data_IF_509076627200
#
_entry.id   IF_509076627200
#
_cell.length_a   1.000
_cell.length_b   1.000
_cell.length_c   1.000
_cell.angle_alpha   90.00
_cell.angle_beta   90.00
_cell.angle_gamma   90.00
#
_symmetry.space_group_name_H-M   'P 1'
#
loop_
_entity.id
_entity.type
_entity.pdbx_description
1 polymer ?
#
# COMPACT_ATOMS: atom_id res chain seq x y z
N UNK A 1 -10.78 -17.96 -16.75
CA UNK A 1 -11.95 -17.34 -16.17
C UNK A 1 -11.01 -16.20 -15.12
N UNK A 2 -11.48 -14.87 -15.77
CA UNK A 2 -10.81 -13.60 -15.46
C UNK A 2 -10.54 -13.08 -13.94
N UNK A 3 -12.14 -13.87 -13.36
CA UNK A 3 -11.96 -13.27 -11.63
C UNK A 3 -11.14 -14.43 -11.06
N UNK A 4 -10.92 -15.90 -11.31
CA UNK A 4 -10.48 -16.32 -10.48
C UNK A 4 -8.74 -15.96 -10.38
N UNK A 5 -8.19 -15.50 -11.95
CA UNK A 5 -6.95 -15.03 -12.19
C UNK A 5 -6.81 -14.00 -11.29
N UNK A 6 -8.00 -12.69 -11.16
CA UNK A 6 -7.59 -11.48 -10.77
C UNK A 6 -7.21 -11.75 -8.95
N UNK A 7 -7.77 -12.51 -8.69
CA UNK A 7 -8.07 -13.34 -7.05
C UNK A 7 -6.74 -14.03 -6.98
N UNK A 8 -6.17 -14.62 -7.36
CA UNK A 8 -4.44 -15.63 -7.42
C UNK A 8 -3.55 -14.10 -7.44
N UNK A 9 -3.96 -13.16 -8.40
CA UNK A 9 -2.50 -12.13 -8.43
C UNK A 9 -2.54 -11.16 -7.27
N UNK A 10 -4.34 -10.73 -6.68
CA UNK A 10 -4.20 -10.39 -5.54
C UNK A 10 -3.33 -10.97 -4.24
N UNK A 11 -3.98 -12.34 -4.02
CA UNK A 11 -3.12 -13.03 -2.76
C UNK A 11 -2.12 -12.98 -3.57
N UNK A 12 -1.44 -13.31 -4.55
CA UNK A 12 -0.08 -12.89 -4.31
C UNK A 12 1.09 -12.05 -4.46
N UNK A 13 0.06 -10.93 -4.35
CA UNK A 13 0.88 -9.40 -4.28
C UNK A 13 0.74 -9.21 -2.64
N UNK A 14 -0.72 -9.40 -2.15
CA UNK A 14 -0.68 -9.09 -0.63
C UNK A 14 0.13 -9.94 0.21
N UNK A 15 0.45 -11.35 -0.04
CA UNK A 15 1.19 -12.01 1.13
C UNK A 15 2.25 -12.38 0.57
N UNK A 16 3.09 -12.24 -0.85
CA UNK A 16 3.91 -12.64 -1.53
C UNK A 16 5.19 -11.49 -1.26
N UNK A 17 4.51 -10.15 -0.89
CA UNK A 17 5.38 -9.38 -0.45
C UNK A 17 5.43 -8.70 1.04
N UNK A 18 5.73 -8.61 1.95
CA UNK A 18 5.90 -8.01 3.34
C UNK A 18 5.34 -6.64 3.43
N UNK A 19 4.11 -6.04 4.21
CA UNK A 19 4.06 -4.36 4.15
C UNK A 19 5.40 -3.91 4.78
N UNK A 20 6.00 -2.95 4.55
CA UNK A 20 7.09 -2.47 5.19
C UNK A 20 7.07 -0.85 5.05
N UNK A 21 6.40 -0.06 5.98
CA UNK A 21 6.21 1.25 5.72
C UNK A 21 7.41 2.28 5.49
N UNK A 22 8.83 1.72 5.89
CA UNK A 22 9.68 2.28 6.04
C UNK A 22 10.77 2.01 4.53
N UNK A 23 10.33 1.34 4.14
CA UNK A 23 10.96 0.74 2.32
C UNK A 23 10.87 2.25 1.46
N UNK A 24 10.79 3.19 1.60
CA UNK A 24 10.33 4.18 0.57
C UNK A 24 12.07 4.14 -0.15
N UNK A 25 11.69 4.56 -1.39
CA UNK A 25 12.96 4.59 -1.91
C UNK A 25 12.88 5.91 -2.84
N UNK A 26 13.40 6.82 -3.09
CA UNK A 26 13.41 8.06 -4.49
C UNK A 26 14.05 7.36 -5.47
N UNK A 27 14.53 6.35 -6.20
CA UNK A 27 14.81 5.58 -7.62
C UNK A 27 13.75 5.51 -7.87
N UNK A 28 13.09 6.28 -9.15
CA UNK A 28 11.70 5.29 -9.72
C UNK A 28 12.24 4.14 -10.56
N UNK A 29 13.29 3.67 -10.34
CA UNK A 29 13.84 1.82 -11.13
C UNK A 29 13.02 1.31 -10.00
N UNK A 30 12.56 1.86 -8.83
CA UNK A 30 12.65 0.82 -7.23
C UNK A 30 11.10 0.46 -7.73
N UNK A 31 10.14 1.41 -7.96
CA UNK A 31 8.91 1.70 -8.92
C UNK A 31 8.33 0.37 -10.05
N UNK A 32 9.12 0.37 -10.81
CA UNK A 32 9.08 -0.59 -11.69
C UNK A 32 8.11 -1.99 -11.07
N UNK A 33 7.42 -2.32 -11.58
CA UNK A 33 6.83 -4.07 -11.33
C UNK A 33 8.12 -5.08 -11.50
N UNK A 34 8.21 -4.92 -12.27
CA UNK A 34 9.68 -6.17 -12.11
C UNK A 34 10.31 -5.95 -11.14
N UNK A 35 11.13 -4.58 -10.40
CA UNK A 35 11.99 -4.95 -9.34
C UNK A 35 11.60 -5.17 -8.41
N UNK A 36 9.70 -4.35 -8.13
CA UNK A 36 8.73 -4.96 -7.50
C UNK A 36 8.36 -6.11 -7.03
N UNK A 37 8.45 -6.41 -8.40
CA UNK A 37 8.07 -7.84 -7.95
C UNK A 37 9.52 -9.19 -7.93
N UNK A 38 10.38 -8.47 -7.64
CA UNK A 38 11.92 -8.91 -6.68
C UNK A 38 11.88 -8.70 -5.78
N UNK A 39 11.40 -7.94 -4.91
CA UNK A 39 11.13 -7.36 -3.19
C UNK A 39 10.63 -8.64 -2.68
N UNK A 40 11.20 -8.51 -1.26
CA UNK A 40 10.89 -9.41 -0.32
C UNK A 40 9.77 -8.68 0.95
N UNK A 41 9.90 -7.09 0.36
CA UNK A 41 8.73 -5.98 1.40
C UNK A 41 9.06 -4.54 0.91
N UNK A 42 7.56 -4.34 0.83
CA UNK A 42 7.84 -3.04 0.14
C UNK A 42 6.24 -2.31 1.16
N UNK A 43 5.75 -0.92 0.92
CA UNK A 43 4.82 -0.27 1.13
C UNK A 43 3.72 -0.34 0.21
N UNK A 44 2.48 0.59 0.22
CA UNK A 44 1.12 0.21 -0.33
C UNK A 44 1.32 0.85 -2.06
N UNK A 45 2.04 1.19 -2.28
CA UNK A 45 1.76 2.00 -3.12
C UNK A 45 2.95 1.20 -4.62
N UNK A 46 4.42 0.88 -3.97
CA UNK A 46 4.55 -0.47 -5.10
C UNK A 46 3.85 -1.33 -5.42
N UNK A 47 3.70 -2.40 -3.90
CA UNK A 47 2.33 -3.21 -4.31
C UNK A 47 1.12 -3.13 -4.95
N UNK A 48 0.58 -1.69 -5.38
CA UNK A 48 -0.67 -1.31 -6.06
C UNK A 48 -0.02 -1.67 -7.60
N UNK A 49 1.26 -0.70 -7.84
CA UNK A 49 1.65 -1.13 -8.86
C UNK A 49 2.01 -2.41 -9.48
N UNK A 50 2.35 -3.58 -8.76
CA UNK A 50 2.17 -4.82 -8.90
C UNK A 50 1.43 -5.36 -9.41
N UNK A 51 0.29 -4.93 -8.49
CA UNK A 51 -0.68 -5.70 -8.61
C UNK A 51 -1.50 -5.51 -10.12
N UNK A 52 -1.68 -3.86 -10.65
CA UNK A 52 -2.11 -3.31 -11.69
C UNK A 52 -1.79 -3.86 -12.94
N UNK A 53 -0.01 -3.84 -12.53
CA UNK A 53 0.89 -4.16 -13.88
C UNK A 53 0.77 -6.07 -14.41
N UNK A 54 0.40 -6.29 -13.12
CA UNK A 54 0.21 -8.45 -13.17
C UNK A 54 -0.83 -8.49 -13.70
N UNK A 55 -2.04 -7.20 -13.64
CA UNK A 55 -3.32 -7.32 -14.16
C UNK A 55 -3.45 -7.12 -15.22
N UNK A 56 -2.77 -5.88 -16.14
CA UNK A 56 -2.79 -5.58 -17.05
C UNK A 56 -2.20 -6.68 -18.05
N UNK A 57 -0.71 -6.98 -18.07
CA UNK A 57 -0.26 -8.24 -18.73
C UNK A 57 -1.04 -9.51 -18.68
N UNK A 58 -2.41 -9.82 -18.29
CA UNK A 58 -3.21 -10.84 -18.62
C UNK A 58 -4.39 -10.27 -19.26
N UNK A 59 -4.56 -9.13 -19.44
CA UNK A 59 -5.55 -8.73 -20.75
C UNK A 59 -6.76 -8.44 -19.48
N UNK A 60 -6.26 -8.40 -17.50
CA UNK A 60 -7.63 -7.09 -17.39
C UNK A 60 -7.51 -6.00 -16.93
N UNK A 61 -8.38 -4.83 -17.62
CA UNK A 61 -7.79 -3.30 -17.31
C UNK A 61 -8.23 -2.74 -15.69
N UNK A 62 -6.91 -2.17 -15.60
CA UNK A 62 -6.83 -2.10 -14.67
C UNK A 62 -6.14 -0.81 -14.14
N UNK A 63 -6.15 0.07 -13.10
CA UNK A 63 -5.47 1.41 -13.13
C UNK A 63 -5.18 1.79 -11.03
N UNK A 64 -4.30 2.97 -11.07
CA UNK A 64 -3.89 3.18 -9.94
C UNK A 64 -4.75 3.83 -9.49
N UNK A 65 -5.38 3.79 -7.56
CA UNK A 65 -6.04 4.62 -7.27
C UNK A 65 -5.49 4.62 -6.37
N UNK A 66 -5.64 6.33 -5.72
CA UNK A 66 -5.06 6.92 -4.87
C UNK A 66 -5.96 7.65 -3.47
N UNK A 67 -6.09 7.87 -2.14
CA UNK A 67 -6.50 8.57 -1.21
C UNK A 67 -5.28 9.06 -0.33
N UNK A 68 -5.84 9.92 0.98
CA UNK A 68 -5.96 10.26 2.18
C UNK A 68 -6.36 9.23 3.31
N UNK A 69 -5.53 8.44 3.57
CA UNK A 69 -5.58 7.54 5.19
C UNK A 69 -5.44 7.97 6.37
N UNK A 70 -6.19 8.09 7.50
CA UNK A 70 -5.82 7.99 9.07
C UNK A 70 -6.25 6.99 9.39
N UNK A 71 -5.42 6.88 10.78
CA UNK A 71 -5.29 5.36 11.32
C UNK A 71 -4.75 4.58 10.30
N UNK A 72 -3.81 4.13 10.41
CA UNK A 72 -2.89 2.65 10.08
C UNK A 72 -2.41 2.19 10.94
N UNK A 73 -2.34 1.27 10.44
CA UNK A 73 -1.39 0.17 10.96
C UNK A 73 -0.01 0.90 11.80
N UNK A 74 -0.15 1.55 12.91
CA UNK A 74 0.90 2.03 12.79
C UNK A 74 1.91 1.76 14.15
N UNK A 75 3.15 1.62 14.57
CA UNK A 75 3.56 1.69 15.60
C UNK A 75 3.86 3.21 16.60
N UNK A 76 3.70 2.97 17.70
CA UNK A 76 4.38 4.11 18.67
C UNK A 76 5.78 5.25 17.67
N UNK A 77 6.78 4.14 16.97
CA UNK A 77 8.17 4.57 16.51
C UNK A 77 7.42 4.90 15.31
N UNK A 78 6.54 4.50 13.96
CA UNK A 78 6.13 5.23 13.01
C UNK A 78 5.23 6.26 12.99
N UNK A 79 4.71 6.84 14.20
CA UNK A 79 3.87 7.64 14.48
C UNK A 79 5.01 8.93 15.08
N UNK A 80 5.59 8.90 15.88
CA UNK A 80 6.69 9.84 16.15
C UNK A 80 7.65 10.09 15.01
N UNK A 81 8.38 9.40 14.61
CA UNK A 81 9.13 10.02 12.64
C UNK A 81 8.18 10.55 12.13
N UNK A 82 7.10 10.07 11.64
CA UNK A 82 5.71 11.18 11.07
C UNK A 82 5.61 12.21 10.76
N UNK A 83 5.40 12.52 12.71
CA UNK A 83 4.84 13.61 13.66
C UNK A 83 3.27 13.93 13.04
N UNK A 84 2.48 12.98 12.72
CA UNK A 84 1.13 13.09 11.93
C UNK A 84 0.39 11.86 11.93
N UNK A 85 -0.90 12.14 12.23
CA UNK A 85 -1.71 10.23 11.93
C UNK A 85 -2.24 10.50 9.99
N UNK A 86 -1.70 10.80 9.38
CA UNK A 86 -1.77 11.31 7.87
C UNK A 86 -1.20 10.28 7.16
N UNK A 87 -1.66 9.36 6.71
CA UNK A 87 -0.91 8.37 5.71
C UNK A 87 -1.34 9.07 4.12
N UNK A 88 -0.55 10.20 3.48
CA UNK A 88 -0.82 10.50 2.49
C UNK A 88 -0.51 9.23 1.31
N UNK A 89 -1.22 9.44 -0.05
CA UNK A 89 -0.61 8.56 -0.90
C UNK A 89 -1.27 6.98 -0.41
N UNK A 90 -2.22 6.91 0.29
CA UNK A 90 -2.35 5.25 0.08
C UNK A 90 -2.45 4.77 -1.07
N UNK A 91 -1.93 3.72 -1.62
CA UNK A 91 -1.89 2.91 -2.47
C UNK A 91 -3.08 1.93 -3.06
N UNK A 92 -3.73 1.69 -3.95
CA UNK A 92 -4.90 0.30 -4.40
C UNK A 92 -5.13 0.61 -6.06
N UNK A 93 -5.43 -0.94 -6.25
CA UNK A 93 -6.02 -0.86 -7.60
C UNK A 93 -7.20 -0.77 -7.80
N UNK A 94 -7.57 -0.43 -9.18
CA UNK A 94 -9.28 -0.14 -9.59
C UNK A 94 -8.72 -1.30 -10.97
N UNK A 95 -9.62 -2.07 -10.91
CA UNK A 95 -9.81 -3.53 -12.13
C UNK A 95 -11.22 -3.81 -12.72
N UNK A 96 -11.18 -3.67 -13.94
CA UNK A 96 -12.35 -4.37 -14.74
C UNK A 96 -12.68 -5.88 -14.63
N UNK A 97 -13.73 -6.30 -14.36
CA UNK A 97 -14.08 -7.20 -14.49
C UNK A 97 -15.24 -7.41 -15.10
N UNK A 98 -15.62 -7.51 -16.41
CA UNK A 98 -16.95 -7.79 -17.05
C UNK A 98 -17.66 -6.35 -16.62
N UNK A 99 -17.34 -5.47 -16.85
CA UNK A 99 -17.45 -3.98 -16.75
C UNK A 99 -18.10 -3.66 -15.66
N UNK A 100 -17.50 -4.32 -14.67
CA UNK A 100 -17.78 -3.67 -13.43
C UNK A 100 -16.26 -3.47 -13.00
N UNK A 101 -16.42 -1.70 -12.41
CA UNK A 101 -15.19 -1.51 -12.04
C UNK A 101 -14.76 -2.07 -10.27
N UNK A 102 -14.15 -2.84 -9.60
CA UNK A 102 -13.70 -3.00 -8.14
C UNK A 102 -12.51 -2.08 -8.20
N UNK A 103 -12.24 -2.12 -6.67
CA UNK A 103 -11.37 -1.41 -5.90
C UNK A 103 -10.31 -2.86 -5.19
N UNK A 104 -9.24 -3.04 -5.22
CA UNK A 104 -8.92 -3.75 -4.12
C UNK A 104 -7.18 -3.32 -3.90
N UNK A 105 -7.18 -3.58 -2.13
CA UNK A 105 -6.37 -2.79 -1.68
C UNK A 105 -5.08 -3.71 -1.47
N UNK A 106 -3.78 -4.46 -1.77
CA UNK A 106 -3.12 -5.06 -2.09
C UNK A 106 -1.71 -4.97 -0.24
N UNK A 107 -2.39 -3.98 0.20
CA UNK A 107 -1.27 -3.33 1.51
C UNK A 107 -1.11 -4.41 2.53
N UNK A 108 -1.63 -4.92 2.79
CA UNK A 108 -1.59 -5.62 4.24
C UNK A 108 -1.45 -7.22 4.00
N UNK A 109 -0.25 -7.71 3.92
CA UNK A 109 -0.05 -9.28 4.37
C UNK A 109 -1.13 -9.87 5.55
N UNK A 110 -0.95 -10.67 5.39
CA UNK A 110 -2.08 -11.82 6.48
C UNK A 110 -1.49 -11.66 7.15
N UNK A 111 0.00 -11.67 7.49
CA UNK A 111 0.76 -12.18 8.97
C UNK A 111 0.56 -10.47 9.65
N UNK A 112 0.93 -9.96 8.81
CA UNK A 112 0.25 -8.26 10.10
C UNK A 112 -0.44 -8.14 10.49
N UNK A 113 -1.25 -8.33 9.61
CA UNK A 113 -3.22 -8.33 9.52
C UNK A 113 -3.30 -8.88 11.11
N UNK A 114 -2.77 -10.09 11.52
CA UNK A 114 -2.98 -11.08 12.71
C UNK A 114 -2.06 -10.31 13.48
N UNK A 115 -0.93 -9.87 13.46
CA UNK A 115 -0.29 -9.36 14.54
C UNK A 115 -0.76 -8.06 15.17
N UNK A 116 -1.43 -7.78 14.08
CA UNK A 116 -2.30 -6.13 14.90
C UNK A 116 -3.16 -6.30 15.15
N UNK A 117 -4.15 -7.81 15.40
CA UNK A 117 -5.57 -8.19 15.48
C UNK A 117 -6.09 -7.07 14.32
N UNK A 118 -6.42 -7.25 13.39
CA UNK A 118 -6.94 -6.69 11.90
C UNK A 118 -7.42 -8.16 11.13
N UNK A 119 -8.87 -7.63 10.83
CA UNK A 119 -9.50 -8.54 9.72
C UNK A 119 -8.33 -8.12 8.34
N UNK A 120 -8.14 -9.61 7.64
CA UNK A 120 -7.58 -9.60 6.30
C UNK A 120 -8.66 -9.42 5.42
N UNK A 121 -7.77 -8.27 4.40
CA UNK A 121 -8.34 -8.61 3.35
C UNK A 121 -8.89 -9.22 2.18
N UNK A 122 -10.02 -9.75 2.31
CA UNK A 122 -10.49 -10.74 1.47
C UNK A 122 -10.46 -10.26 -0.19
N UNK A 123 -10.37 -10.77 -1.63
CA UNK A 123 -10.96 -10.57 -2.56
C UNK A 123 -11.48 -11.33 -3.15
N UNK A 124 -13.08 -11.26 -3.48
CA UNK A 124 -13.65 -12.13 -4.67
C UNK A 124 -13.98 -11.81 -5.54
N UNK A 125 -13.35 -11.08 -6.09
CA UNK A 125 -13.65 -10.42 -7.31
C UNK A 125 -15.10 -9.87 -7.66
N UNK A 126 -16.23 -9.76 -6.77
CA UNK A 126 -17.03 -9.40 -7.00
C UNK A 126 -17.75 -7.95 -6.17
N UNK A 127 -16.71 -7.83 -5.23
CA UNK A 127 -17.11 -6.79 -4.30
C UNK A 127 -15.51 -5.72 -4.15
N UNK A 128 -15.55 -4.90 -3.55
CA UNK A 128 -14.18 -3.93 -3.29
C UNK A 128 -13.42 -4.35 -2.15
N UNK A 129 -12.40 -4.44 -2.17
CA UNK A 129 -11.35 -5.30 -0.94
C UNK A 129 -10.65 -3.90 -0.51
N UNK A 130 -11.70 -2.84 0.34
CA UNK A 130 -11.15 -1.57 0.63
C UNK A 130 -10.89 -1.82 2.34
N UNK A 131 -9.75 -0.67 3.06
CA UNK A 131 -9.77 -0.95 4.33
C UNK A 131 -10.98 -0.75 5.04
N UNK A 132 -11.38 -1.34 6.01
CA UNK A 132 -12.51 -2.04 7.14
C UNK A 132 -12.51 -0.55 8.07
N UNK A 133 -13.16 0.12 8.28
CA UNK A 133 -13.14 1.76 8.99
C UNK A 133 -13.01 1.29 10.93
N UNK A 134 -13.15 -0.50 10.84
CA UNK A 134 -13.22 -0.94 12.21
C UNK A 134 -12.31 -2.30 12.43
N UNK A 135 -11.68 -2.14 13.36
CA UNK A 135 -11.17 -3.67 13.96
C UNK A 135 -12.03 -4.49 14.06
N UNK A 136 -11.31 -6.11 14.91
CA UNK A 136 -12.31 -7.20 14.80
C UNK A 136 -13.16 -6.89 16.56
N UNK A 137 -12.17 -5.80 17.16
CA UNK A 137 -12.75 -5.52 18.52
C UNK A 137 -14.27 -4.14 18.30
N UNK A 138 -14.26 -3.55 17.72
CA UNK A 138 -14.76 -2.65 16.87
C UNK A 138 -14.23 -1.32 17.05
N UNK A 139 -12.85 -1.58 17.13
CA UNK A 139 -12.22 0.20 17.37
C UNK A 139 -12.08 0.59 15.88
N UNK A 140 -12.28 2.14 15.88
CA UNK A 140 -12.40 3.26 14.65
C UNK A 140 -11.00 2.34 14.38
N UNK A 141 -10.82 1.54 13.37
CA UNK A 141 -9.10 1.38 12.87
C UNK A 141 -8.13 2.43 11.03
N UNK A 142 -9.49 2.49 10.15
CA UNK A 142 -8.91 3.37 8.97
C UNK A 142 -9.78 4.17 8.36
N UNK A 143 -9.58 5.57 8.35
CA UNK A 143 -10.46 6.21 7.81
C UNK A 143 -10.16 6.92 6.01
N UNK A 144 -10.87 7.00 5.73
CA UNK A 144 -10.79 7.18 4.00
C UNK A 144 -10.98 8.97 4.39
N UNK A 145 -9.83 10.08 4.19
CA UNK A 145 -10.19 11.12 4.44
C UNK A 145 -10.06 12.27 3.59
N UNK A 146 -9.74 11.95 2.16
CA UNK A 146 -9.45 12.06 0.76
C UNK A 146 -8.81 11.20 -0.39
N UNK A 147 -9.83 11.17 -1.47
CA UNK A 147 -9.79 11.04 -2.28
C UNK A 147 -9.02 11.50 -3.47
N UNK A 148 -7.87 10.89 -3.92
CA UNK A 148 -6.96 11.86 -4.91
C UNK A 148 -7.16 11.20 -6.43
N UNK A 149 -7.95 10.28 -6.65
CA UNK A 149 -8.46 9.61 -7.28
C UNK A 149 -7.56 8.57 -8.45
N UNK A 150 -7.24 8.62 -9.54
CA UNK A 150 -7.42 7.33 -10.55
C UNK A 150 -6.47 8.03 -11.49
N UNK A 151 -5.28 6.88 -12.10
CA UNK A 151 -4.35 7.51 -12.19
C UNK A 151 -3.99 5.68 -13.51
N UNK A 152 -3.18 6.33 -14.80
CA UNK A 152 -3.00 5.32 -16.03
C UNK A 152 -1.08 4.84 -15.27
N UNK A 153 -0.43 5.39 -15.23
CA UNK A 153 0.76 5.84 -14.42
C UNK A 153 0.88 6.15 -12.87
N UNK A 154 1.91 5.98 -12.38
CA UNK A 154 2.00 6.42 -11.14
C UNK A 154 2.62 7.87 -11.04
N UNK A 155 1.61 8.47 -10.29
CA UNK A 155 2.14 10.16 -10.32
C UNK A 155 3.46 10.24 -9.27
N UNK A 156 4.84 9.73 -9.27
CA UNK A 156 5.73 9.47 -8.28
C UNK A 156 5.72 11.10 -8.17
N UNK A 157 6.08 12.00 -8.73
CA UNK A 157 6.79 13.31 -8.69
C UNK A 157 5.52 13.93 -7.99
N UNK A 158 4.15 13.98 -7.58
CA UNK A 158 3.18 14.31 -6.88
C UNK A 158 3.24 13.61 -5.33
N UNK A 159 3.90 12.41 -5.52
CA UNK A 159 3.21 11.74 -4.48
C UNK A 159 4.96 12.30 -3.10
N UNK A 160 6.17 12.37 -4.36
CA UNK A 160 7.17 13.71 -3.79
C UNK A 160 6.95 15.00 -3.10
N UNK A 161 5.95 15.44 -4.06
CA UNK A 161 5.73 16.49 -3.38
C UNK A 161 4.88 17.13 -2.20
N UNK A 162 3.97 15.98 -2.24
CA UNK A 162 3.09 15.72 -1.04
C UNK A 162 4.22 15.71 -0.16
N UNK A 163 4.82 14.38 0.13
CA UNK A 163 5.86 13.73 1.22
C UNK A 163 6.34 15.05 1.83
N UNK A 164 6.89 16.25 1.02
CA UNK A 164 7.49 16.50 1.31
C UNK A 164 7.34 17.81 2.37
N UNK A 165 5.63 18.33 2.04
CA UNK A 165 4.66 19.35 2.78
C UNK A 165 4.58 18.67 3.93
N UNK A 166 3.94 17.36 3.62
CA UNK A 166 3.12 16.74 4.91
C UNK A 166 4.55 15.70 5.89
N UNK A 167 5.51 15.45 5.63
CA UNK A 167 6.45 14.69 6.60
C UNK A 167 7.61 15.71 6.94
N UNK A 168 7.10 17.17 7.27
CA UNK A 168 9.09 17.73 7.13
C UNK A 168 9.88 17.50 8.21
N UNK A 169 9.65 16.77 9.43
CA UNK A 169 10.25 15.99 9.91
C UNK A 169 11.19 14.95 9.41
N UNK A 170 10.16 14.22 8.68
CA UNK A 170 10.82 12.81 8.72
C UNK A 170 12.06 13.21 7.29
N UNK A 171 11.96 13.98 6.17
CA UNK A 171 13.02 14.88 5.57
C UNK A 171 14.35 15.32 6.18
N UNK A 172 13.92 16.13 7.24
CA UNK A 172 14.88 16.93 8.14
C UNK A 172 16.03 16.26 9.31
N UNK A 173 15.88 14.93 9.24
CA UNK A 173 16.67 14.05 9.71
C UNK A 173 17.38 13.15 9.13
N UNK A 174 18.84 13.18 8.73
CA UNK A 174 19.01 11.85 7.14
C UNK A 174 18.88 11.03 7.73
N UNK A 175 17.53 10.21 8.00
CA UNK A 175 17.86 8.78 8.11
C UNK A 175 16.43 8.02 7.93
N UNK A 176 15.24 8.72 6.94
CA UNK A 176 14.34 8.12 6.00
C UNK A 176 14.64 8.60 4.52
N UNK A 177 15.58 9.01 4.23
CA UNK A 177 16.26 9.24 2.83
C UNK A 177 17.36 8.76 2.22
N UNK A 178 17.88 7.66 3.09
CA UNK A 178 19.27 6.93 2.12
C UNK A 178 18.76 5.82 2.78
N UNK A 179 18.75 4.69 1.70
CA UNK A 179 19.44 3.30 1.92
C UNK A 179 20.81 3.07 2.87
N UNK A 180 20.38 2.13 3.49
CA UNK A 180 20.95 1.61 4.48
C UNK A 180 21.95 2.50 5.53
N UNK A 181 21.36 2.14 6.72
CA UNK A 181 21.86 2.22 7.87
C UNK A 181 21.33 1.63 9.22
N UNK A 182 21.62 0.42 10.07
CA UNK A 182 21.29 -0.15 10.52
C UNK A 182 21.14 1.03 12.06
N UNK A 183 19.95 0.95 11.97
CA UNK A 183 19.51 1.87 13.49
C UNK A 183 17.69 2.14 13.65
N UNK A 184 16.92 0.87 13.12
CA UNK A 184 15.57 0.90 12.57
C UNK A 184 14.42 -0.06 12.20
N UNK A 185 15.19 -1.08 12.98
CA UNK A 185 14.09 -2.24 12.81
C UNK A 185 13.07 -1.82 13.93
N UNK A 186 11.43 -1.66 13.32
CA UNK A 186 10.23 -1.26 13.92
C UNK A 186 9.61 -3.12 13.66
N UNK A 187 10.11 -3.37 15.17
CA UNK A 187 9.49 -4.47 15.42
C UNK A 187 8.38 -4.85 15.18
N UNK A 188 7.14 -4.02 15.07
CA UNK A 188 5.93 -4.27 14.58
C UNK A 188 6.05 -4.85 12.91
N UNK A 189 6.64 -3.99 12.22
CA UNK A 189 6.42 -5.06 11.07
C UNK A 189 7.45 -6.04 10.35
N UNK A 190 8.38 -6.32 10.95
CA UNK A 190 9.41 -7.29 11.07
C UNK A 190 8.70 -9.03 11.55
N UNK A 191 8.27 -9.74 10.53
CA UNK A 191 7.88 -10.93 11.25
C UNK A 191 7.72 -11.67 10.19
#
# INVERSE_FOLDING_TARGET
DRRAVAVALFNAVRDGIRYDPYRVSHDPADFRASAVAQSSSNWCVPKAVLYTAALRHVGIPARLGFADVRNHLTSAKLSESMGTDLFAWHGYTELDLDGKWLKASTAFNIELCRKFGTKVLEFDGEHDALMHPYDEAGNRHMEYVRQRGTFEDLPLDEIFATFAEVYPSSMSGGAAASGAGADGVDDAFTA
#
